data_IF_425478237223
#
_entry.id   IF_425478237223
#
_cell.length_a   1.000
_cell.length_b   1.000
_cell.length_c   1.000
_cell.angle_alpha   90.00
_cell.angle_beta   90.00
_cell.angle_gamma   90.00
#
_symmetry.space_group_name_H-M   'P 1'
#
loop_
_entity.id
_entity.type
_entity.pdbx_description
1 polymer ?
#
# COMPACT_ATOMS: atom_id res chain seq x y z
N UNK A 1 13.37 14.68 -1.25
CA UNK A 1 12.83 13.65 -2.34
C UNK A 1 12.05 12.94 -1.73
N UNK A 2 12.79 11.93 -0.67
CA UNK A 2 11.95 11.06 -0.45
C UNK A 2 10.55 11.12 0.32
N UNK A 3 10.68 12.26 1.22
CA UNK A 3 9.04 13.16 1.97
C UNK A 3 8.22 13.40 0.82
N UNK A 4 8.48 14.06 -0.24
CA UNK A 4 7.24 14.63 -0.57
C UNK A 4 6.78 13.17 -1.56
N UNK A 5 7.52 12.14 -2.09
CA UNK A 5 6.72 10.89 -2.50
C UNK A 5 5.83 10.24 -1.50
N UNK A 6 6.79 10.42 0.06
CA UNK A 6 5.67 9.41 0.61
C UNK A 6 4.19 10.42 1.28
N UNK A 7 4.38 11.76 1.11
CA UNK A 7 3.13 12.67 1.04
C UNK A 7 2.27 12.13 -0.26
N UNK A 8 2.77 12.45 -1.05
CA UNK A 8 2.13 12.18 -2.39
C UNK A 8 0.95 10.89 -2.37
N UNK A 9 2.11 9.69 -1.54
CA UNK A 9 1.53 7.98 -1.80
C UNK A 9 -0.28 7.97 -0.57
N UNK A 10 0.38 9.02 0.73
CA UNK A 10 -0.31 9.26 1.63
C UNK A 10 -1.52 10.03 1.08
N UNK A 11 -1.01 10.95 0.16
CA UNK A 11 -2.55 11.78 -0.39
C UNK A 11 -3.30 10.90 -1.53
N UNK A 12 -2.40 10.13 -2.33
CA UNK A 12 -3.06 8.88 -3.25
C UNK A 12 -4.20 7.89 -2.71
N UNK A 13 -3.33 7.87 -1.34
CA UNK A 13 -4.48 7.21 -0.43
C UNK A 13 -5.81 7.45 0.38
N UNK A 14 -5.69 9.10 0.12
CA UNK A 14 -7.25 9.91 0.76
C UNK A 14 -7.75 9.67 -0.44
N UNK A 15 -7.45 10.21 -1.66
CA UNK A 15 -8.20 10.05 -2.98
C UNK A 15 -8.79 8.60 -3.21
N UNK A 16 -7.93 7.63 -3.00
CA UNK A 16 -8.75 6.61 -3.34
C UNK A 16 -9.83 6.13 -2.00
N UNK A 17 -9.80 6.59 -0.86
CA UNK A 17 -10.86 6.54 0.20
C UNK A 17 -11.94 7.02 -0.50
N UNK A 18 -11.85 8.36 -0.76
CA UNK A 18 -12.62 9.30 -1.31
C UNK A 18 -13.52 8.69 -2.73
N UNK A 19 -12.73 8.15 -3.25
CA UNK A 19 -13.46 7.40 -4.63
C UNK A 19 -14.49 6.03 -4.53
N UNK A 20 -14.29 5.33 -3.59
CA UNK A 20 -15.10 4.33 -2.76
C UNK A 20 -16.27 4.52 -1.84
N UNK A 21 -15.66 6.05 -0.82
CA UNK A 21 -16.90 6.20 -0.13
C UNK A 21 -18.14 6.62 -0.63
N UNK A 22 -19.43 6.02 -0.02
CA UNK A 22 -20.17 6.35 -1.00
C UNK A 22 -21.05 7.85 -0.48
N UNK A 23 -22.19 8.65 -0.94
CA UNK A 23 -22.45 10.18 -0.98
C UNK A 23 -23.29 10.00 0.62
N UNK A 24 -23.70 8.90 0.71
CA UNK A 24 -24.09 8.89 2.50
C UNK A 24 -22.85 8.90 3.31
N UNK A 25 -22.16 8.18 3.01
CA UNK A 25 -20.91 8.65 3.86
C UNK A 25 -20.67 9.95 4.15
N UNK A 26 -20.35 10.23 3.31
CA UNK A 26 -19.70 11.40 3.06
C UNK A 26 -20.70 12.41 3.67
N UNK A 27 -21.72 12.21 3.99
CA UNK A 27 -22.67 12.94 4.53
C UNK A 27 -22.76 12.78 6.29
N UNK A 28 -22.49 11.62 6.44
CA UNK A 28 -23.36 11.22 8.21
C UNK A 28 -22.19 10.20 8.67
N UNK A 29 -21.01 9.78 7.98
CA UNK A 29 -20.03 9.33 8.73
C UNK A 29 -19.13 10.61 8.84
N UNK A 30 -18.33 10.19 10.02
CA UNK A 30 -17.10 11.91 10.31
C UNK A 30 -16.08 11.89 9.52
N UNK A 31 -15.70 10.33 8.37
CA UNK A 31 -14.36 9.84 8.07
C UNK A 31 -15.08 11.24 6.38
N UNK A 32 -15.88 10.46 6.20
CA UNK A 32 -16.35 10.88 4.90
C UNK A 32 -16.85 12.31 4.33
N UNK A 33 -17.10 12.67 5.50
CA UNK A 33 -16.85 14.55 5.89
C UNK A 33 -15.13 14.97 5.86
N UNK A 34 -14.46 14.28 6.61
CA UNK A 34 -12.86 14.78 6.22
C UNK A 34 -12.60 14.22 4.79
N UNK A 35 -12.69 13.16 4.39
CA UNK A 35 -12.06 12.88 3.12
C UNK A 35 -12.96 13.94 1.99
N UNK A 36 -14.21 14.38 2.25
CA UNK A 36 -14.80 15.52 1.60
C UNK A 36 -13.80 17.07 1.53
N UNK A 37 -13.98 17.27 2.83
CA UNK A 37 -13.43 18.52 2.80
C UNK A 37 -11.83 18.39 2.44
N UNK A 38 -11.16 17.28 2.63
CA UNK A 38 -9.58 17.08 1.88
C UNK A 38 -9.94 17.11 0.51
N UNK A 39 -11.16 16.56 -0.56
CA UNK A 39 -10.77 16.29 -1.85
C UNK A 39 -11.36 17.02 -2.70
N UNK A 40 -12.71 17.43 -2.24
CA UNK A 40 -14.04 18.65 -2.81
C UNK A 40 -13.21 19.52 -3.32
N UNK A 41 -12.31 20.48 -2.55
CA UNK A 41 -11.59 21.56 -3.20
C UNK A 41 -11.15 21.54 -4.39
N UNK A 42 -10.52 20.31 -4.82
CA UNK A 42 -9.56 20.04 -5.95
C UNK A 42 -10.77 19.65 -7.21
N UNK A 43 -12.03 18.72 -6.86
CA UNK A 43 -12.91 18.30 -7.93
C UNK A 43 -13.97 19.68 -8.31
N UNK A 44 -14.00 19.52 -9.82
CA UNK A 44 -14.56 20.32 -10.43
C UNK A 44 -16.13 19.89 -10.20
N UNK A 45 -16.77 20.87 -9.78
CA UNK A 45 -17.97 20.91 -9.40
C UNK A 45 -18.39 19.37 -8.38
N UNK A 46 -17.55 18.96 -7.93
CA UNK A 46 -17.87 18.29 -6.76
C UNK A 46 -18.08 16.70 -7.49
N UNK A 47 -17.13 16.26 -9.12
CA UNK A 47 -17.90 15.23 -9.51
C UNK A 47 -16.58 14.21 -9.52
N UNK A 48 -16.57 13.17 -9.13
CA UNK A 48 -16.23 12.40 -8.36
C UNK A 48 -14.96 11.36 -9.33
N UNK A 49 -15.93 11.54 -10.79
CA UNK A 49 -15.43 10.72 -11.82
C UNK A 49 -13.48 11.38 -12.08
N UNK A 50 -13.47 12.71 -11.94
CA UNK A 50 -12.07 13.13 -11.61
C UNK A 50 -10.86 12.31 -10.79
N UNK A 51 -11.76 12.08 -9.72
CA UNK A 51 -10.37 11.53 -8.70
C UNK A 51 -9.20 10.41 -9.63
N UNK A 52 -9.64 9.46 -10.64
CA UNK A 52 -8.81 8.98 -11.32
C UNK A 52 -7.82 9.69 -12.10
N UNK A 53 -8.22 10.60 -12.67
CA UNK A 53 -7.57 12.09 -13.24
C UNK A 53 -6.65 12.59 -12.53
N UNK A 54 -6.87 12.97 -10.77
CA UNK A 54 -6.13 13.61 -10.06
C UNK A 54 -4.98 12.78 -9.90
N UNK A 55 -5.21 11.36 -9.47
CA UNK A 55 -4.32 10.01 -9.39
C UNK A 55 -2.92 10.04 -9.93
N UNK A 56 -3.70 10.06 -11.35
CA UNK A 56 -2.74 10.19 -11.93
C UNK A 56 -1.66 11.32 -12.30
N UNK A 57 -2.32 12.55 -12.34
CA UNK A 57 -1.58 13.96 -12.28
C UNK A 57 -0.84 13.59 -11.45
N UNK A 58 -1.14 13.22 -10.06
CA UNK A 58 -0.13 13.07 -9.23
C UNK A 58 1.18 12.23 -9.09
N UNK A 59 0.67 11.14 -10.04
CA UNK A 59 1.94 10.01 -9.96
C UNK A 59 2.69 11.03 -11.23
N UNK A 60 2.05 11.23 -12.13
CA UNK A 60 3.02 12.01 -12.94
C UNK A 60 3.91 13.05 -12.64
N UNK A 61 3.75 14.10 -12.06
CA UNK A 61 4.18 15.04 -11.68
C UNK A 61 5.32 14.72 -10.52
N UNK A 62 5.25 13.48 -9.49
CA UNK A 62 5.71 13.80 -8.35
C UNK A 62 6.88 12.37 -9.38
N UNK A 63 6.79 11.76 -10.28
CA UNK A 63 7.76 10.67 -10.86
C UNK A 63 8.34 11.60 -11.56
N UNK A 64 7.95 12.84 -12.43
CA UNK A 64 8.79 13.79 -13.18
C UNK A 64 10.16 14.67 -12.11
N UNK A 65 9.47 14.99 -11.07
CA UNK A 65 9.92 15.84 -9.65
C UNK A 65 11.36 14.72 -9.58
N UNK A 66 11.06 13.20 -9.41
CA UNK A 66 12.20 12.42 -8.72
C UNK A 66 12.88 12.04 -10.14
N UNK A 67 12.48 12.88 -11.38
CA UNK A 67 13.56 12.29 -12.20
C UNK A 67 14.62 12.93 -12.68
N UNK A 68 14.41 14.11 -11.85
CA UNK A 68 14.87 15.72 -12.12
C UNK A 68 15.95 15.96 -10.79
N UNK A 69 16.09 14.81 -10.09
CA UNK A 69 16.45 14.85 -8.83
C UNK A 69 17.78 14.80 -8.87
N UNK A 70 18.95 15.18 -8.75
CA UNK A 70 19.99 15.18 -8.93
C UNK A 70 21.56 14.17 -8.27
N UNK A 71 20.80 12.71 -9.18
CA UNK A 71 22.01 12.06 -8.90
C UNK A 71 22.39 11.59 -10.52
N UNK A 72 24.01 10.68 -10.43
CA UNK A 72 24.54 10.36 -11.58
C UNK A 72 23.40 9.52 -12.42
N UNK A 73 22.66 8.92 -12.38
CA UNK A 73 21.50 8.13 -13.04
C UNK A 73 20.46 9.23 -14.03
N UNK A 74 20.67 8.39 -15.16
CA UNK A 74 19.93 9.10 -16.13
C UNK A 74 18.03 9.56 -16.08
N UNK A 75 17.68 10.61 -16.69
CA UNK A 75 16.07 10.75 -16.01
C UNK A 75 15.08 9.58 -16.58
N UNK A 76 15.53 8.72 -17.64
CA UNK A 76 14.60 7.80 -18.39
C UNK A 76 14.37 6.81 -17.14
N UNK A 77 16.00 6.57 -16.83
CA UNK A 77 15.77 5.33 -15.77
C UNK A 77 14.89 5.65 -14.13
N UNK A 78 15.51 6.73 -14.30
CA UNK A 78 14.59 7.01 -12.80
C UNK A 78 13.22 7.65 -12.69
N UNK A 79 13.07 8.03 -14.10
CA UNK A 79 11.43 8.16 -14.27
C UNK A 79 10.29 6.89 -14.53
N UNK A 80 11.04 5.59 -15.12
CA UNK A 80 10.36 4.07 -14.94
C UNK A 80 10.96 3.92 -13.42
N UNK A 81 11.68 4.20 -12.70
CA UNK A 81 12.10 3.24 -11.61
C UNK A 81 10.66 4.33 -10.56
N UNK A 82 10.28 5.19 -10.35
CA UNK A 82 9.42 6.07 -9.80
C UNK A 82 7.93 5.64 -10.23
N UNK A 83 7.49 5.32 -11.55
CA UNK A 83 6.23 4.48 -11.91
C UNK A 83 6.35 3.47 -11.41
N UNK A 84 7.67 2.49 -11.84
CA UNK A 84 7.36 1.32 -11.19
C UNK A 84 7.12 0.87 -9.11
N UNK A 85 7.64 2.05 -8.54
CA UNK A 85 7.40 2.27 -7.40
C UNK A 85 6.15 2.72 -7.04
N UNK A 86 5.27 3.29 -7.94
CA UNK A 86 3.78 3.61 -7.53
C UNK A 86 2.81 2.33 -7.82
N UNK A 87 3.49 1.44 -9.05
CA UNK A 87 3.11 0.20 -9.24
C UNK A 87 3.22 -0.87 -7.89
N UNK A 88 4.19 -1.09 -7.21
CA UNK A 88 4.20 -1.78 -6.09
C UNK A 88 3.61 -1.46 -4.98
N UNK A 89 3.50 0.55 -4.71
CA UNK A 89 2.62 0.92 -3.61
C UNK A 89 1.42 0.28 -3.75
N UNK A 90 0.56 0.59 -5.06
CA UNK A 90 -0.72 0.56 -5.55
C UNK A 90 -1.05 -1.57 -4.95
N UNK A 91 0.28 -2.25 -5.26
CA UNK A 91 -0.14 -3.67 -4.80
C UNK A 91 -0.19 -4.11 -3.46
N UNK A 92 0.63 -3.34 -2.83
CA UNK A 92 0.93 -3.34 -1.22
C UNK A 92 -0.33 -2.93 -0.84
N UNK A 93 -0.71 -1.50 -1.14
CA UNK A 93 -2.21 -0.98 -0.66
C UNK A 93 -3.70 -2.04 -1.26
N UNK A 94 -3.74 -2.43 -2.05
CA UNK A 94 -4.81 -3.21 -2.44
C UNK A 94 -4.73 -4.63 -1.61
N UNK A 95 -3.57 -5.02 -1.76
CA UNK A 95 -3.01 -6.16 -0.60
C UNK A 95 -3.36 -6.00 0.74
N UNK A 96 -3.14 -4.95 1.43
CA UNK A 96 -3.33 -4.70 2.72
C UNK A 96 -5.18 -4.24 2.90
N UNK A 97 -5.74 -3.42 1.67
CA UNK A 97 -6.80 -3.14 1.49
C UNK A 97 -7.94 -4.92 1.45
N UNK A 98 -7.44 -6.07 0.82
CA UNK A 98 -8.62 -7.00 0.73
C UNK A 98 -8.04 -7.98 1.99
N UNK A 99 -7.10 -7.83 3.13
CA UNK A 99 -6.39 -8.55 4.06
C UNK A 99 -7.53 -7.59 5.21
N UNK A 100 -8.08 -6.23 5.17
CA UNK A 100 -8.49 -5.83 5.73
C UNK A 100 -10.29 -5.41 6.01
N UNK A 101 -10.24 -5.84 4.25
CA UNK A 101 -11.81 -5.84 4.32
C UNK A 101 -12.02 -7.30 4.29
N UNK A 102 -11.61 -8.33 4.34
CA UNK A 102 -11.47 -9.60 5.03
C UNK A 102 -12.33 -9.52 6.92
N UNK A 103 -12.06 -8.71 7.52
CA UNK A 103 -12.44 -8.58 8.76
C UNK A 103 -13.77 -8.11 9.09
N UNK A 104 -13.91 -7.31 7.73
CA UNK A 104 -15.34 -6.78 7.88
C UNK A 104 -16.74 -7.66 8.15
N UNK A 105 -16.61 -8.94 8.19
CA UNK A 105 -17.76 -9.73 8.47
C UNK A 105 -18.38 -10.06 9.60
N UNK A 106 -17.92 -8.53 10.64
CA UNK A 106 -18.00 -8.56 12.15
C UNK A 106 -18.67 -7.14 11.93
N UNK A 107 -19.66 -7.31 13.51
CA UNK A 107 -20.63 -6.66 13.08
C UNK A 107 -20.16 -4.89 13.82
N UNK A 108 -19.25 -4.83 14.08
CA UNK A 108 -18.01 -3.88 14.69
C UNK A 108 -17.55 -2.59 13.51
N UNK A 109 -17.59 -3.42 12.23
CA UNK A 109 -16.88 -2.49 10.96
C UNK A 109 -17.81 -1.10 10.59
N UNK A 110 -17.50 -0.22 11.78
CA UNK A 110 -17.50 1.10 11.24
C UNK A 110 -17.04 1.56 9.91
N UNK A 111 -18.06 2.62 9.35
CA UNK A 111 -17.86 2.40 7.66
C UNK A 111 -16.19 2.62 7.13
N UNK A 112 -15.38 2.54 7.96
CA UNK A 112 -14.06 2.75 7.63
C UNK A 112 -13.49 1.22 6.53
N UNK A 113 -13.94 -0.06 7.04
CA UNK A 113 -13.61 -1.14 6.51
C UNK A 113 -14.63 -1.55 5.42
N UNK A 114 -15.76 -0.91 5.27
CA UNK A 114 -16.11 -1.21 4.11
C UNK A 114 -15.22 -0.22 3.16
N UNK A 115 -14.41 0.70 3.31
CA UNK A 115 -13.69 1.10 2.26
C UNK A 115 -12.94 0.40 1.91
N UNK A 116 -12.20 -0.39 2.71
CA UNK A 116 -10.64 -1.16 2.66
C UNK A 116 -11.53 -2.35 1.82
N UNK A 117 -12.94 -2.82 2.10
CA UNK A 117 -13.49 -4.17 1.72
C UNK A 117 -13.98 -3.68 0.18
N UNK A 118 -14.32 -2.29 0.10
CA UNK A 118 -15.13 -1.97 -1.66
C UNK A 118 -13.62 -1.83 -2.26
N UNK A 119 -12.22 -1.14 -2.06
CA UNK A 119 -10.88 -1.26 -3.10
C UNK A 119 -10.65 -2.50 -2.87
N UNK A 120 -10.62 -3.82 -2.23
CA UNK A 120 -10.53 -4.56 -2.74
C UNK A 120 -11.31 -5.73 -3.70
N UNK A 121 -12.63 -4.82 -3.27
CA UNK A 121 -14.02 -5.74 -3.93
C UNK A 121 -13.56 -5.81 -5.59
N UNK A 122 -13.09 -4.88 -6.34
CA UNK A 122 -12.74 -5.52 -7.66
C UNK A 122 -11.78 -6.64 -8.43
N UNK A 123 -11.34 -6.59 -7.37
CA UNK A 123 -9.67 -7.97 -7.47
C UNK A 123 -10.05 -8.99 -6.72
N UNK A 124 -11.24 -9.18 -6.05
CA UNK A 124 -11.84 -10.12 -5.60
C UNK A 124 -12.50 -10.93 -6.59
N UNK A 125 -13.85 -9.71 -7.02
CA UNK A 125 -14.60 -10.10 -8.22
C UNK A 125 -14.03 -10.49 -9.81
N UNK A 126 -12.63 -10.46 -9.90
CA UNK A 126 -11.87 -10.25 -11.08
C UNK A 126 -11.66 -11.85 -10.50
N UNK A 127 -10.45 -12.37 -9.51
CA UNK A 127 -10.32 -13.70 -8.93
C UNK A 127 -11.32 -14.92 -9.28
N UNK A 128 -12.37 -14.40 -8.79
CA UNK A 128 -13.71 -15.37 -8.89
C UNK A 128 -13.99 -15.46 -10.57
N UNK A 129 -13.89 -15.03 -11.29
CA UNK A 129 -13.73 -15.45 -12.98
C UNK A 129 -12.87 -16.45 -13.18
N UNK A 130 -11.77 -16.90 -12.46
CA UNK A 130 -11.00 -17.67 -12.78
C UNK A 130 -10.96 -18.70 -11.64
N UNK A 131 -11.29 -18.61 -10.10
CA UNK A 131 -11.41 -19.19 -8.94
C UNK A 131 -12.81 -19.58 -8.31
N UNK A 132 -14.08 -19.76 -8.86
CA UNK A 132 -15.24 -20.07 -8.54
C UNK A 132 -15.69 -20.67 -6.51
N UNK A 133 -14.96 -19.69 -6.02
CA UNK A 133 -14.59 -19.99 -4.53
C UNK A 133 -15.64 -18.83 -3.82
N UNK A 134 -17.10 -19.33 -3.58
CA UNK A 134 -18.06 -18.39 -2.80
C UNK A 134 -17.77 -18.19 -1.21
N UNK A 135 -16.69 -18.60 -0.22
CA UNK A 135 -16.14 -17.98 1.03
C UNK A 135 -15.42 -16.87 1.19
N UNK A 136 -14.93 -16.48 2.23
CA UNK A 136 -14.02 -15.56 2.40
C UNK A 136 -12.67 -15.74 2.08
N UNK A 137 -12.37 -17.45 1.85
CA UNK A 137 -11.05 -18.06 1.42
C UNK A 137 -10.90 -17.62 -0.19
N UNK A 138 -11.76 -16.82 -0.95
CA UNK A 138 -11.71 -16.01 -1.97
C UNK A 138 -10.27 -15.17 -1.80
N UNK A 139 -10.17 -14.83 -0.76
CA UNK A 139 -9.02 -13.48 -0.08
C UNK A 139 -7.88 -13.93 -0.63
N UNK A 140 -7.73 -15.23 -0.05
CA UNK A 140 -6.46 -15.40 -0.38
C UNK A 140 -5.66 -15.47 -1.97
N UNK A 141 -6.70 -16.25 -2.54
CA UNK A 141 -6.24 -16.49 -4.29
C UNK A 141 -6.37 -14.85 -4.54
N UNK A 142 -7.01 -14.09 -4.18
CA UNK A 142 -6.94 -12.89 -4.62
C UNK A 142 -5.87 -11.88 -4.29
N UNK A 143 -5.48 -12.10 -3.19
CA UNK A 143 -3.88 -11.58 -2.95
C UNK A 143 -2.88 -11.72 -3.94
N UNK A 144 -2.68 -13.22 -4.18
CA UNK A 144 -1.86 -14.09 -5.01
C UNK A 144 -1.92 -13.70 -6.09
N UNK A 145 -3.37 -13.03 -7.12
CA UNK A 145 -3.65 -12.80 -8.36
C UNK A 145 -3.28 -11.55 -8.35
N UNK A 146 -3.36 -10.61 -7.73
CA UNK A 146 -3.00 -9.51 -6.98
C UNK A 146 -1.29 -8.89 -7.71
N UNK A 147 -0.57 -9.85 -6.57
CA UNK A 147 0.57 -9.89 -6.71
C UNK A 147 1.75 -10.22 -7.96
N UNK A 148 1.00 -11.65 -8.31
CA UNK A 148 1.04 -12.05 -9.90
C UNK A 148 0.93 -11.09 -10.67
N UNK A 149 -0.05 -10.47 -10.69
CA UNK A 149 -0.13 -9.62 -12.01
C UNK A 149 0.53 -8.20 -11.88
N UNK A 150 1.07 -7.83 -10.57
CA UNK A 150 1.74 -6.73 -10.66
C UNK A 150 3.36 -7.20 -11.00
N UNK A 151 3.38 -8.00 -10.79
CA UNK A 151 4.83 -8.48 -10.92
C UNK A 151 5.21 -9.04 -12.40
N UNK A 152 4.52 -9.74 -12.83
CA UNK A 152 4.49 -9.97 -14.48
C UNK A 152 4.53 -8.53 -15.10
N UNK A 153 3.49 -7.50 -14.73
CA UNK A 153 3.29 -6.14 -15.48
C UNK A 153 5.01 -5.14 -15.28
N UNK A 154 5.29 -5.16 -14.22
CA UNK A 154 6.55 -4.40 -14.08
C UNK A 154 7.47 -5.36 -14.32
N UNK A 155 7.88 -6.50 -14.33
CA UNK A 155 8.40 -7.41 -14.60
C UNK A 155 8.80 -7.05 -16.31
N UNK A 156 7.99 -6.97 -17.39
CA UNK A 156 7.73 -7.04 -18.29
C UNK A 156 8.39 -5.68 -19.07
N UNK A 157 7.60 -4.50 -18.40
CA UNK A 157 7.57 -3.04 -18.14
C UNK A 157 9.27 -2.67 -18.04
N UNK A 158 10.16 -3.40 -17.17
CA UNK A 158 11.20 -3.22 -16.80
C UNK A 158 12.32 -3.47 -18.00
N UNK A 159 11.88 -5.35 -18.82
CA UNK A 159 12.35 -5.56 -19.64
C UNK A 159 12.03 -5.11 -20.82
N UNK A 160 10.97 -4.35 -21.29
CA UNK A 160 11.25 -3.35 -22.72
C UNK A 160 12.00 -2.14 -22.18
N UNK A 161 12.00 -1.57 -20.78
CA UNK A 161 12.80 -0.66 -21.01
C UNK A 161 14.30 -0.42 -21.09
N UNK A 162 14.98 -1.87 -20.30
CA UNK A 162 15.92 -2.35 -20.76
C UNK A 162 16.64 -2.66 -21.98
N UNK A 163 15.65 -3.12 -22.80
CA UNK A 163 16.24 -3.51 -24.61
C UNK A 163 16.23 -1.84 -24.90
N UNK A 164 15.23 -0.96 -25.07
CA UNK A 164 15.37 -0.09 -25.25
C UNK A 164 16.80 0.76 -25.72
N UNK A 165 17.24 0.74 -23.69
CA UNK A 165 18.01 1.67 -23.52
C UNK A 165 19.54 1.13 -23.55
N UNK A 166 19.83 -0.03 -23.08
CA UNK A 166 21.17 -0.76 -23.03
C UNK A 166 21.15 -1.90 -24.30
N UNK A 167 20.18 -1.49 -25.19
CA UNK A 167 20.13 -2.56 -26.44
C UNK A 167 20.81 -4.10 -26.40
N UNK A 168 20.54 -4.61 -25.06
CA UNK A 168 20.58 -5.29 -24.87
C UNK A 168 19.88 -6.58 -25.53
N UNK A 169 20.71 -6.90 -26.75
CA UNK A 169 19.20 -8.03 -27.59
C UNK A 169 20.05 -9.89 -26.89
N UNK A 170 20.94 -9.96 -26.68
CA UNK A 170 21.76 -10.88 -26.55
C UNK A 170 21.16 -11.80 -25.34
N UNK A 171 20.28 -11.32 -24.27
CA UNK A 171 19.91 -12.36 -23.87
C UNK A 171 18.75 -11.56 -22.86
N UNK A 172 17.61 -11.49 -23.54
CA UNK A 172 16.38 -10.95 -23.29
C UNK A 172 15.81 -11.88 -21.93
N UNK A 173 15.75 -13.47 -22.27
CA UNK A 173 15.31 -14.14 -21.35
C UNK A 173 16.28 -13.48 -19.98
N UNK A 174 17.47 -13.33 -19.61
CA UNK A 174 17.97 -12.96 -18.63
C UNK A 174 17.52 -11.38 -17.78
N UNK A 175 17.37 -10.82 -18.76
CA UNK A 175 16.84 -9.71 -18.69
C UNK A 175 15.29 -9.50 -18.26
N UNK A 176 14.45 -10.37 -18.62
CA UNK A 176 13.11 -10.73 -17.87
C UNK A 176 13.21 -11.49 -16.50
N UNK A 177 14.04 -12.69 -16.55
CA UNK A 177 14.06 -12.71 -15.44
C UNK A 177 14.78 -12.11 -13.95
N UNK A 178 15.55 -11.67 -13.92
CA UNK A 178 16.21 -10.65 -13.26
C UNK A 178 15.33 -9.23 -13.20
N UNK A 179 14.06 -9.08 -14.14
CA UNK A 179 13.33 -7.96 -14.07
C UNK A 179 11.92 -8.56 -12.78
N UNK A 180 11.96 -9.85 -13.26
CA UNK A 180 10.36 -10.75 -12.44
C UNK A 180 11.23 -11.21 -10.82
N UNK A 181 12.71 -11.58 -10.91
CA UNK A 181 12.91 -11.74 -9.51
C UNK A 181 13.07 -10.19 -8.49
N UNK A 182 13.41 -9.03 -9.11
CA UNK A 182 13.33 -7.88 -8.67
C UNK A 182 11.71 -7.17 -8.28
N UNK A 183 10.99 -7.80 -9.14
CA UNK A 183 9.73 -7.26 -8.40
C UNK A 183 9.12 -7.98 -7.61
N UNK A 184 9.11 -9.46 -7.62
CA UNK A 184 9.06 -10.45 -6.85
C UNK A 184 9.43 -10.39 -5.56
N UNK A 185 10.55 -9.61 -4.76
CA UNK A 185 11.15 -9.65 -3.54
C UNK A 185 10.58 -8.35 -2.72
N UNK A 186 10.02 -7.31 -3.80
CA UNK A 186 9.34 -6.14 -2.73
C UNK A 186 7.99 -6.45 -1.96
N UNK A 187 7.48 -7.78 -2.23
CA UNK A 187 6.55 -7.86 -1.51
C UNK A 187 6.96 -7.88 0.21
N UNK A 188 8.29 -7.94 -0.09
CA UNK A 188 8.91 -7.81 1.19
C UNK A 188 9.22 -6.88 2.27
N UNK A 189 9.00 -5.86 1.39
CA UNK A 189 8.58 -4.28 2.07
C UNK A 189 7.65 -4.11 2.33
N UNK A 190 6.66 -4.72 2.25
CA UNK A 190 4.89 -5.42 3.60
C UNK A 190 5.39 -5.29 5.37
N UNK A 191 6.34 -6.11 5.49
CA UNK A 191 7.09 -5.95 6.92
C UNK A 191 7.50 -4.24 7.38
N UNK A 192 7.96 -3.89 6.12
CA UNK A 192 8.47 -2.31 6.65
C UNK A 192 7.46 -1.60 6.61
N UNK A 193 6.27 -1.38 5.93
CA UNK A 193 5.29 -0.52 5.86
C UNK A 193 4.45 -1.08 7.26
N UNK A 194 3.92 -1.89 7.23
CA UNK A 194 3.62 -2.73 8.76
C UNK A 194 3.90 -1.60 9.88
N UNK A 195 5.84 -1.39 9.85
CA UNK A 195 6.28 -0.73 11.09
C UNK A 195 5.87 0.54 11.67
N UNK A 196 5.97 0.95 10.28
CA UNK A 196 5.25 2.46 10.30
C UNK A 196 3.52 2.15 10.57
N UNK A 197 2.88 2.33 10.57
CA UNK A 197 1.67 2.10 11.00
C UNK A 197 1.74 1.34 12.06
N UNK A 198 2.72 0.20 12.67
CA UNK A 198 2.53 0.18 14.29
C UNK A 198 3.45 1.32 15.16
N UNK A 199 4.20 2.39 14.54
CA UNK A 199 4.92 3.58 14.97
C UNK A 199 3.97 4.65 15.48
N UNK A 200 3.03 4.87 14.47
CA UNK A 200 1.38 5.16 14.63
C UNK A 200 0.58 4.91 15.73
N UNK A 201 1.01 3.52 15.77
CA UNK A 201 0.21 2.83 17.04
C UNK A 201 0.61 3.31 18.27
N UNK A 202 2.14 3.30 18.43
CA UNK A 202 2.50 3.26 19.77
C UNK A 202 2.61 4.91 19.86
N UNK A 203 2.81 6.13 19.10
CA UNK A 203 2.52 7.54 19.30
C UNK A 203 0.53 7.73 19.81
N UNK A 204 0.21 6.56 18.59
CA UNK A 204 -1.40 7.18 19.55
C UNK A 204 -1.26 6.92 20.95
N UNK A 205 -1.13 5.58 21.44
CA UNK A 205 -0.72 5.23 22.39
C UNK A 205 -0.73 6.11 23.48
N UNK A 206 0.87 6.95 23.55
CA UNK A 206 1.57 7.72 24.76
C UNK A 206 0.53 9.15 24.56
N UNK A 207 -0.03 9.85 23.40
CA UNK A 207 -0.83 10.55 23.66
C UNK A 207 -2.20 10.67 24.08
N UNK A 208 -2.65 9.67 23.92
CA UNK A 208 -3.87 9.26 24.56
C UNK A 208 -5.45 9.96 23.70
N UNK A 209 -5.33 10.25 22.25
CA UNK A 209 -6.13 11.05 21.75
C UNK A 209 -7.68 10.49 21.43
N UNK A 210 -8.76 10.88 21.15
CA UNK A 210 -10.61 9.92 21.59
C UNK A 210 -10.33 9.01 21.22
N UNK A 211 -10.46 8.25 21.54
CA UNK A 211 -11.12 7.02 21.04
C UNK A 211 -12.03 6.91 20.06
N UNK A 212 -12.99 8.06 19.87
CA UNK A 212 -13.92 8.14 19.17
C UNK A 212 -13.42 8.80 17.81
N UNK A 213 -11.94 9.15 17.50
CA UNK A 213 -11.60 9.57 16.21
C UNK A 213 -11.32 8.39 15.30
N UNK A 214 -11.67 8.88 14.04
CA UNK A 214 -11.55 7.55 13.18
C UNK A 214 -10.10 7.21 12.74
N UNK A 215 -8.90 8.12 12.71
CA UNK A 215 -8.07 7.70 12.39
C UNK A 215 -7.24 6.67 13.63
N UNK A 216 -7.62 7.22 14.99
CA UNK A 216 -7.30 6.20 15.89
C UNK A 216 -7.89 4.64 15.95
N UNK A 217 -9.12 5.18 15.54
CA UNK A 217 -10.09 3.75 15.68
C UNK A 217 -9.48 2.77 14.13
N UNK A 218 -8.59 3.20 13.41
CA UNK A 218 -8.38 3.23 12.12
C UNK A 218 -6.94 2.01 12.66
N UNK A 219 -6.17 2.99 12.92
CA UNK A 219 -4.73 2.40 13.51
C UNK A 219 -4.65 1.25 14.43
N UNK A 220 -5.76 1.28 15.60
CA UNK A 220 -6.38 0.26 16.19
C UNK A 220 -6.45 -0.50 15.22
N UNK A 221 -6.94 -0.97 14.25
CA UNK A 221 -7.83 -2.14 13.85
C UNK A 221 -6.78 -2.64 13.07
N UNK A 222 -5.91 -1.72 12.36
CA UNK A 222 -5.14 -2.43 11.22
C UNK A 222 -3.97 -3.23 12.43
N UNK A 223 -3.37 -2.44 13.32
CA UNK A 223 -2.59 -3.14 14.33
C UNK A 223 -2.85 -4.14 15.01
N UNK A 224 -3.80 -4.57 15.57
CA UNK A 224 -4.49 -5.44 16.66
C UNK A 224 -4.55 -6.31 16.44
N UNK A 225 -4.47 -7.00 15.04
CA UNK A 225 -4.22 -8.55 14.97
C UNK A 225 -2.87 -8.51 15.23
N UNK A 226 -2.10 -8.15 15.19
CA UNK A 226 -0.16 -8.05 15.40
C UNK A 226 -0.01 -7.75 17.11
N UNK A 227 -1.02 -6.97 17.60
CA UNK A 227 -0.51 -6.30 18.52
C UNK A 227 -0.99 -7.02 19.85
N UNK A 228 -2.18 -7.69 19.57
CA UNK A 228 -2.62 -8.38 20.71
C UNK A 228 -2.19 -9.67 20.96
N UNK A 229 -1.55 -10.70 20.46
CA UNK A 229 -0.67 -11.63 20.57
C UNK A 229 0.61 -11.18 21.52
N UNK A 230 1.33 -10.11 20.99
CA UNK A 230 2.29 -9.50 21.73
C UNK A 230 2.18 -8.88 22.97
N UNK A 231 1.03 -8.32 23.06
CA UNK A 231 0.31 -7.88 24.43
C UNK A 231 0.08 -8.88 25.42
N UNK A 232 -0.05 -10.10 24.87
CA UNK A 232 -0.01 -11.54 25.87
C UNK A 232 0.85 -11.64 27.10
N UNK A 233 2.39 -11.41 25.73
CA UNK A 233 3.59 -11.42 26.53
C UNK A 233 4.31 -10.60 27.23
N UNK A 234 4.11 -9.10 26.89
CA UNK A 234 4.43 -7.93 27.19
C UNK A 234 3.37 -6.84 27.64
N UNK A 235 3.02 -6.90 28.28
CA UNK A 235 1.41 -6.48 28.89
C UNK A 235 1.62 -4.64 28.80
N UNK A 236 1.22 -3.86 28.34
CA UNK A 236 1.36 -2.50 28.12
C UNK A 236 1.44 -2.04 29.84
N UNK A 237 2.61 -1.27 30.19
CA UNK A 237 2.48 -0.41 31.54
C UNK A 237 2.05 1.02 31.41
N UNK A 238 0.94 1.08 32.25
CA UNK A 238 -0.11 2.44 32.31
C UNK A 238 -0.45 2.42 30.45
N UNK A 239 -0.40 3.84 30.71
CA UNK A 239 0.20 4.54 29.05
C UNK A 239 0.57 4.33 28.09
N UNK A 240 1.36 3.60 28.53
CA UNK A 240 3.06 3.07 27.23
C UNK A 240 2.15 1.84 26.84
N UNK A 241 2.42 1.53 25.58
CA UNK A 241 2.05 0.02 24.96
C UNK A 241 3.15 0.11 24.53
N UNK A 242 4.31 -0.21 25.50
CA UNK A 242 5.59 -1.51 25.03
C UNK A 242 5.37 -2.45 24.02
N UNK A 243 4.81 -3.42 24.08
CA UNK A 243 4.34 -4.15 22.54
C UNK A 243 4.21 -3.49 21.33
N UNK A 244 3.66 -2.59 21.19
CA UNK A 244 3.87 -1.83 19.68
C UNK A 244 5.12 -1.42 19.86
N UNK A 245 6.29 -0.82 20.55
CA UNK A 245 7.59 -0.02 20.49
C UNK A 245 8.28 -1.55 19.72
N UNK A 246 7.98 -2.66 20.76
CA UNK A 246 8.96 -3.74 20.24
C UNK A 246 8.17 -4.66 18.68
N UNK A 247 7.14 -4.42 18.85
CA UNK A 247 6.61 -5.10 17.30
C UNK A 247 7.04 -3.90 15.81
N UNK A 248 7.04 -2.74 16.33
CA UNK A 248 8.02 -1.69 15.43
C UNK A 248 9.26 -2.51 15.31
N UNK A 249 9.76 -2.49 16.05
CA UNK A 249 11.35 -2.58 15.72
C UNK A 249 11.72 -4.10 15.29
N UNK A 250 10.71 -5.07 15.91
CA UNK A 250 10.75 -6.14 15.43
C UNK A 250 10.27 -6.59 13.70
N UNK A 251 9.51 -5.74 13.37
CA UNK A 251 8.68 -5.79 11.94
C UNK A 251 9.89 -4.84 11.17
N UNK A 252 10.67 -3.47 11.82
CA UNK A 252 11.58 -2.89 10.75
C UNK A 252 12.22 -3.46 10.74
N UNK A 253 13.49 -4.33 11.46
CA UNK A 253 14.46 -4.87 11.58
C UNK A 253 14.45 -6.26 10.97
N UNK A 254 13.23 -6.98 10.90
CA UNK A 254 13.09 -8.16 10.46
C UNK A 254 12.96 -8.00 8.45
N UNK A 255 11.94 -7.16 8.17
CA UNK A 255 11.87 -6.69 7.21
C UNK A 255 13.04 -6.02 6.32
N UNK A 256 13.99 -5.34 7.33
CA UNK A 256 15.50 -5.05 6.74
C UNK A 256 16.07 -6.12 6.48
N UNK A 257 16.13 -7.19 7.27
CA UNK A 257 17.09 -8.28 7.60
C UNK A 257 16.61 -9.35 6.00
N UNK A 258 15.71 -9.59 6.18
CA UNK A 258 15.25 -10.21 5.25
C UNK A 258 15.74 -9.60 4.03
N UNK A 259 14.74 -8.69 3.73
CA UNK A 259 15.00 -7.91 2.32
C UNK A 259 16.52 -7.71 2.24
N UNK A 260 17.98 -7.66 3.04
CA UNK A 260 19.34 -7.78 2.82
C UNK A 260 19.69 -8.96 2.62
N UNK A 261 19.16 -10.17 3.22
CA UNK A 261 19.42 -11.37 2.81
C UNK A 261 19.51 -12.07 1.25
N UNK A 262 17.41 -11.62 1.14
CA UNK A 262 16.74 -12.11 -0.32
C UNK A 262 17.82 -10.83 -1.52
N UNK A 263 18.18 -10.09 -1.30
CA UNK A 263 18.41 -9.00 -2.02
C UNK A 263 19.64 -9.16 -3.23
N UNK A 264 20.74 -10.34 -2.30
CA UNK A 264 21.82 -10.63 -2.97
C UNK A 264 21.59 -11.62 -4.37
N UNK A 265 20.67 -12.86 -3.74
CA UNK A 265 20.22 -13.58 -4.86
C UNK A 265 19.70 -13.43 -5.53
N UNK A 266 19.11 -11.47 -6.12
CA UNK A 266 18.52 -11.61 -7.35
C UNK A 266 19.49 -11.34 -8.00
N UNK A 267 20.72 -10.43 -7.66
CA UNK A 267 21.30 -10.14 -8.58
C UNK A 267 22.50 -11.62 -9.50
N UNK A 268 22.41 -12.52 -8.42
CA UNK A 268 22.99 -13.85 -8.72
C UNK A 268 22.58 -14.37 -10.60
N UNK A 269 20.70 -13.59 -10.32
CA UNK A 269 19.90 -14.17 -11.74
C UNK A 269 19.51 -13.34 -12.39
#
# INVERSE_FOLDING_TARGET
MAFILFLAKCYIVILLFRFVTTKQELIFNPLGKVLAKAVNPLLPKNNEKFIPLLITAIIIITSLLYSISSTAVEFQTKLLSALINYAHFFMLFYIVSMIFGSFGNRPIGGGFIALFFRLGLPWVKMTRLFIPINSGKIIIPAIIVVYLLTVCLTAVINTIFNLIIYQSIGNVANVFISAFASSAYKIFGLLYYMSFVIAFRALISWVSPDPRNIIVQLVYTITEPVLEPLRRIIPPIGIIDFSALIAMIGFYFGGMILQNIVRPFIYLI
#
